data_IF_418633106163
#
_entry.id   IF_418633106163
#
_cell.length_a   1.000
_cell.length_b   1.000
_cell.length_c   1.000
_cell.angle_alpha   90.00
_cell.angle_beta   90.00
_cell.angle_gamma   90.00
#
_symmetry.space_group_name_H-M   'P 1'
#
loop_
_entity.id
_entity.type
_entity.pdbx_description
1 polymer ?
#
# COMPACT_ATOMS: atom_id res chain seq x y z
N UNK A 1 -12.41 -32.65 -35.42
CA UNK A 1 -11.31 -33.88 -36.75
C UNK A 1 -9.45 -33.51 -36.61
N UNK A 2 -9.13 -34.18 -35.56
CA UNK A 2 -7.64 -34.48 -35.40
C UNK A 2 -7.14 -35.73 -35.98
N UNK A 3 -7.90 -36.06 -37.42
CA UNK A 3 -6.45 -37.08 -38.12
C UNK A 3 -5.53 -36.57 -38.89
N UNK A 4 -4.81 -37.22 -38.37
CA UNK A 4 -3.09 -36.67 -39.24
C UNK A 4 -3.15 -37.35 -40.80
N UNK A 5 -3.67 -36.68 -41.71
CA UNK A 5 -4.53 -36.60 -42.99
C UNK A 5 -4.52 -35.27 -43.78
N UNK A 6 -4.85 -35.12 -44.85
CA UNK A 6 -4.76 -34.15 -45.82
C UNK A 6 -6.38 -33.63 -45.68
N UNK A 7 -7.04 -32.49 -44.92
CA UNK A 7 -8.09 -32.10 -44.63
C UNK A 7 -8.37 -31.19 -46.00
N UNK A 8 -9.66 -31.41 -46.09
CA UNK A 8 -10.76 -31.01 -46.96
C UNK A 8 -10.21 -29.42 -48.18
N UNK A 9 -10.22 -28.96 -46.90
CA UNK A 9 -9.58 -27.25 -47.25
C UNK A 9 -7.94 -27.70 -47.67
N UNK A 10 -6.85 -28.22 -47.08
CA UNK A 10 -6.00 -28.58 -47.94
C UNK A 10 -6.13 -29.01 -49.36
N UNK A 11 -6.94 -29.71 -49.58
CA UNK A 11 -7.07 -30.61 -50.78
C UNK A 11 -7.94 -29.49 -51.99
N UNK A 12 -8.77 -28.77 -51.33
CA UNK A 12 -9.43 -27.54 -52.34
C UNK A 12 -8.27 -26.23 -52.71
N UNK A 13 -7.47 -26.20 -51.62
CA UNK A 13 -6.14 -24.97 -51.81
C UNK A 13 -5.18 -25.68 -52.72
N UNK A 14 -4.36 -26.87 -52.58
CA UNK A 14 -3.83 -27.77 -53.58
C UNK A 14 -4.28 -27.85 -55.17
N UNK A 15 -5.88 -27.56 -55.32
CA UNK A 15 -6.23 -27.65 -56.55
C UNK A 15 -5.95 -26.34 -57.24
N UNK A 16 -6.12 -25.53 -56.48
CA UNK A 16 -5.57 -23.69 -57.05
C UNK A 16 -3.90 -23.73 -57.28
N UNK A 17 -3.17 -24.47 -56.55
CA UNK A 17 -1.73 -24.60 -57.51
C UNK A 17 -1.16 -25.18 -56.03
N UNK A 18 0.02 -26.17 -56.10
CA UNK A 18 0.77 -27.00 -55.27
C UNK A 18 1.84 -26.20 -55.13
N UNK A 19 1.82 -24.93 -55.49
CA UNK A 19 2.77 -23.66 -54.95
C UNK A 19 2.16 -23.10 -53.59
N UNK A 20 0.26 -22.87 -53.83
CA UNK A 20 -0.10 -21.97 -52.99
C UNK A 20 -0.41 -22.92 -51.92
N UNK A 21 -0.74 -24.54 -51.98
CA UNK A 21 -0.58 -25.40 -50.94
C UNK A 21 0.54 -25.60 -50.43
N UNK A 22 1.80 -25.42 -50.64
CA UNK A 22 3.15 -25.67 -50.15
C UNK A 22 3.28 -23.88 -49.01
N UNK A 23 3.27 -23.11 -49.82
CA UNK A 23 3.21 -21.55 -49.04
C UNK A 23 1.96 -21.74 -47.78
N UNK A 24 0.86 -22.31 -47.91
CA UNK A 24 0.25 -22.03 -46.83
C UNK A 24 0.06 -23.03 -45.88
N UNK A 25 0.18 -24.39 -46.09
CA UNK A 25 0.58 -25.22 -45.64
C UNK A 25 1.73 -25.64 -44.75
N UNK A 26 2.59 -25.78 -45.42
CA UNK A 26 4.09 -26.55 -45.79
C UNK A 26 4.94 -25.34 -44.87
N UNK A 27 4.97 -24.70 -46.21
CA UNK A 27 5.86 -23.42 -45.38
C UNK A 27 5.37 -22.19 -44.07
N UNK A 28 4.27 -22.21 -44.22
CA UNK A 28 3.25 -21.27 -43.64
C UNK A 28 4.05 -19.99 -44.06
N UNK A 29 4.19 -19.64 -45.33
CA UNK A 29 4.46 -18.21 -45.37
C UNK A 29 3.14 -17.13 -45.62
N UNK A 30 2.11 -18.05 -45.92
CA UNK A 30 0.84 -17.40 -46.19
C UNK A 30 -0.21 -17.08 -44.79
N UNK A 31 -0.32 -16.84 -44.42
CA UNK A 31 -1.56 -16.84 -43.18
C UNK A 31 -2.35 -16.74 -43.18
N UNK A 32 -3.38 -17.37 -42.81
CA UNK A 32 -4.54 -17.29 -42.59
C UNK A 32 -5.99 -15.97 -42.38
N UNK A 33 -6.22 -15.24 -42.81
CA UNK A 33 -6.43 -13.85 -42.24
C UNK A 33 -7.99 -14.31 -41.72
N UNK A 34 -8.23 -13.94 -39.91
CA UNK A 34 -8.73 -14.42 -39.54
C UNK A 34 -9.95 -13.15 -39.85
N UNK A 35 -11.59 -13.55 -39.77
CA UNK A 35 -12.63 -12.81 -40.36
C UNK A 35 -13.11 -12.65 -38.50
N UNK A 36 -13.87 -11.68 -38.77
CA UNK A 36 -14.78 -11.55 -37.24
C UNK A 36 -15.62 -12.04 -37.25
N UNK A 37 -16.71 -12.51 -38.31
CA UNK A 37 -18.03 -13.70 -38.98
C UNK A 37 -17.29 -15.34 -38.54
N UNK A 38 -16.20 -15.10 -39.24
CA UNK A 38 -15.31 -16.74 -38.82
C UNK A 38 -15.40 -17.37 -37.65
N UNK A 39 -14.40 -16.22 -36.88
CA UNK A 39 -14.46 -16.14 -35.51
C UNK A 39 -16.10 -16.28 -34.56
N UNK A 40 -16.45 -15.85 -34.96
CA UNK A 40 -18.59 -15.62 -34.02
C UNK A 40 -19.09 -17.12 -34.64
N UNK A 41 -18.82 -17.38 -35.69
CA UNK A 41 -18.83 -19.04 -36.64
C UNK A 41 -18.50 -20.17 -35.60
N UNK A 42 -17.16 -20.00 -35.36
CA UNK A 42 -15.73 -21.28 -34.12
C UNK A 42 -16.41 -20.70 -32.66
N UNK A 43 -16.97 -19.47 -32.50
CA UNK A 43 -17.65 -19.60 -31.14
C UNK A 43 -18.73 -20.17 -30.68
N UNK A 44 -19.78 -20.41 -32.06
CA UNK A 44 -21.25 -20.95 -31.71
C UNK A 44 -20.90 -22.35 -32.24
N UNK A 45 -20.01 -22.85 -33.19
CA UNK A 45 -19.36 -24.70 -32.94
C UNK A 45 -18.77 -25.27 -31.86
N UNK A 46 -17.86 -24.37 -31.65
CA UNK A 46 -17.67 -24.55 -29.95
C UNK A 46 -18.59 -25.01 -28.86
N UNK A 47 -19.53 -23.52 -28.89
CA UNK A 47 -20.51 -23.83 -27.84
C UNK A 47 -21.65 -25.23 -28.11
N UNK A 48 -21.56 -25.42 -29.17
CA UNK A 48 -22.23 -26.06 -28.96
C UNK A 48 -21.83 -27.71 -29.23
N UNK A 49 -20.98 -27.99 -30.30
CA UNK A 49 -20.01 -29.19 -30.07
C UNK A 49 -19.17 -29.89 -29.35
N UNK A 50 -17.97 -28.78 -28.86
CA UNK A 50 -17.32 -28.68 -27.88
C UNK A 50 -17.19 -27.98 -26.81
N UNK A 51 -18.20 -27.69 -26.06
CA UNK A 51 -18.30 -26.53 -24.79
C UNK A 51 -17.46 -27.03 -23.77
N UNK A 52 -16.63 -27.71 -23.50
CA UNK A 52 -15.18 -28.84 -22.41
C UNK A 52 -14.23 -27.41 -23.30
N UNK A 53 -14.22 -26.98 -24.19
CA UNK A 53 -12.74 -26.33 -25.05
C UNK A 53 -12.87 -25.03 -24.58
N UNK A 54 -13.92 -24.88 -24.39
CA UNK A 54 -14.48 -23.34 -24.50
C UNK A 54 -13.81 -21.93 -23.61
N UNK A 55 -13.47 -22.19 -22.46
CA UNK A 55 -12.45 -21.64 -21.70
C UNK A 55 -11.25 -21.28 -21.73
N UNK A 56 -11.08 -22.88 -22.67
CA UNK A 56 -9.65 -22.63 -23.31
C UNK A 56 -9.46 -22.10 -24.69
N UNK A 57 -10.12 -21.91 -25.52
CA UNK A 57 -9.64 -21.53 -26.33
C UNK A 57 -10.67 -20.05 -26.70
N UNK A 58 -11.16 -19.74 -25.70
CA UNK A 58 -12.01 -18.26 -25.97
C UNK A 58 -11.91 -17.72 -24.49
N UNK A 59 -11.82 -15.90 -24.47
CA UNK A 59 -11.10 -15.57 -23.13
C UNK A 59 -13.20 -15.50 -22.70
N UNK A 60 -13.36 -15.91 -21.71
CA UNK A 60 -14.44 -16.00 -20.96
C UNK A 60 -14.08 -14.65 -19.64
N UNK A 61 -15.24 -14.12 -19.61
CA UNK A 61 -15.52 -13.04 -18.31
C UNK A 61 -14.89 -14.11 -17.24
N UNK A 62 -14.08 -13.72 -15.97
CA UNK A 62 -13.99 -14.75 -14.61
C UNK A 62 -15.11 -14.22 -13.96
N UNK A 63 -15.42 -15.38 -13.49
CA UNK A 63 -16.68 -14.64 -12.15
C UNK A 63 -16.05 -14.02 -11.09
N UNK A 64 -16.72 -13.32 -10.73
CA UNK A 64 -16.42 -11.92 -9.77
C UNK A 64 -16.77 -13.35 -8.22
N UNK A 65 -15.55 -13.24 -7.44
CA UNK A 65 -16.28 -13.67 -6.03
C UNK A 65 -17.12 -13.41 -5.46
N UNK A 66 -17.33 -14.11 -4.74
CA UNK A 66 -18.68 -13.61 -3.40
C UNK A 66 -17.99 -12.81 -2.34
N UNK A 67 -18.23 -11.09 -2.06
CA UNK A 67 -17.81 -10.28 -1.27
C UNK A 67 -16.92 -9.43 -1.99
N UNK A 68 -16.30 -9.77 -3.59
CA UNK A 68 -15.30 -8.83 -4.21
C UNK A 68 -15.75 -7.58 -4.21
N UNK A 69 -15.04 -6.74 -3.95
CA UNK A 69 -14.92 -4.85 -4.46
C UNK A 69 -15.11 -4.91 -6.15
N UNK A 70 -16.36 -4.89 -6.23
CA UNK A 70 -16.32 -4.55 -7.99
C UNK A 70 -16.14 -3.09 -8.32
N UNK A 71 -16.96 -2.26 -7.29
CA UNK A 71 -17.26 -0.90 -7.48
C UNK A 71 -16.79 -0.08 -6.55
N UNK A 72 -16.35 1.11 -6.96
CA UNK A 72 -16.03 2.14 -5.96
C UNK A 72 -17.02 2.45 -4.99
N UNK A 73 -18.24 2.78 -4.93
CA UNK A 73 -18.87 2.36 -4.09
C UNK A 73 -19.01 1.38 -2.93
N UNK A 74 -18.22 0.02 -3.59
CA UNK A 74 -18.61 -1.09 -2.39
C UNK A 74 -17.26 -1.15 -2.01
N UNK A 75 -16.22 -0.79 -2.59
CA UNK A 75 -15.18 0.17 -1.92
C UNK A 75 -14.83 1.16 -0.69
N UNK A 76 -15.74 1.95 -0.52
CA UNK A 76 -16.03 3.22 -0.04
C UNK A 76 -17.11 2.94 1.25
N UNK A 77 -18.03 2.11 1.01
CA UNK A 77 -18.77 1.79 2.53
C UNK A 77 -18.00 0.92 3.20
N UNK A 78 -17.17 -0.10 2.59
CA UNK A 78 -16.40 -0.61 3.08
C UNK A 78 -15.52 -0.21 4.48
N UNK A 79 -14.57 0.88 3.39
CA UNK A 79 -13.47 2.00 3.79
C UNK A 79 -14.65 2.98 5.09
N UNK A 80 -15.91 3.40 5.26
CA UNK A 80 -16.28 3.76 6.18
C UNK A 80 -16.18 3.10 7.31
N UNK A 81 -17.06 1.69 7.12
CA UNK A 81 -17.50 0.81 8.21
C UNK A 81 -16.47 0.69 8.91
N UNK A 82 -15.04 0.37 8.34
CA UNK A 82 -13.97 0.06 9.02
C UNK A 82 -13.45 1.20 9.70
N UNK A 83 -13.16 2.33 9.23
CA UNK A 83 -13.26 3.56 9.94
C UNK A 83 -14.24 4.07 11.20
N UNK A 84 -15.06 3.80 11.02
CA UNK A 84 -16.50 4.10 12.13
C UNK A 84 -15.74 2.69 13.46
N UNK A 85 -15.55 1.15 12.97
CA UNK A 85 -14.99 0.24 13.69
C UNK A 85 -13.26 0.98 14.56
N UNK A 86 -13.07 1.81 14.02
CA UNK A 86 -12.00 2.35 15.22
C UNK A 86 -11.78 3.13 16.17
N UNK A 87 -11.18 3.14 17.82
CA UNK A 87 -11.49 4.00 17.96
C UNK A 87 -11.31 5.55 17.52
N UNK A 88 -12.13 6.44 18.60
CA UNK A 88 -12.46 7.79 17.71
C UNK A 88 -10.79 8.75 18.67
N UNK A 89 -10.68 9.20 17.23
CA UNK A 89 -9.19 9.56 17.63
C UNK A 89 -9.73 10.94 18.48
N UNK A 90 -8.84 10.77 20.08
CA UNK A 90 -9.02 11.78 20.70
C UNK A 90 -9.01 13.23 19.86
N UNK A 91 -9.77 14.24 20.80
CA UNK A 91 -10.03 15.20 20.14
C UNK A 91 -8.61 16.21 20.64
N UNK A 92 -8.59 17.82 19.72
CA UNK A 92 -7.82 18.55 20.51
C UNK A 92 -7.77 18.79 21.90
N UNK A 93 -8.83 18.88 22.59
CA UNK A 93 -9.05 18.86 24.17
C UNK A 93 -8.73 18.06 24.99
N UNK A 94 -8.97 16.39 24.66
CA UNK A 94 -8.52 15.73 25.27
C UNK A 94 -6.65 15.49 25.32
N UNK A 95 -6.41 15.71 23.95
CA UNK A 95 -5.07 15.56 23.99
C UNK A 95 -4.44 16.71 24.78
N UNK A 96 -5.10 18.28 24.76
CA UNK A 96 -5.05 18.58 25.72
C UNK A 96 -4.78 18.65 27.34
N UNK A 97 -5.88 17.94 27.74
CA UNK A 97 -6.48 17.63 29.42
C UNK A 97 -5.59 16.58 29.96
N UNK A 98 -4.54 15.41 28.77
CA UNK A 98 -3.29 14.79 29.06
C UNK A 98 -2.52 15.73 29.09
N UNK A 99 -2.14 16.48 28.56
CA UNK A 99 -0.86 17.10 28.50
C UNK A 99 -0.64 17.62 29.70
N UNK A 100 -1.87 18.55 29.87
CA UNK A 100 -1.93 19.39 31.55
C UNK A 100 -1.41 18.13 32.77
N UNK A 101 -2.33 17.30 32.58
CA UNK A 101 -2.24 16.09 33.87
C UNK A 101 -1.04 15.92 33.96
N UNK A 102 0.08 15.39 32.54
CA UNK A 102 1.12 14.91 32.53
C UNK A 102 1.68 16.01 32.95
N UNK A 103 1.44 17.37 32.27
CA UNK A 103 2.46 18.82 33.30
C UNK A 103 2.54 18.60 34.40
N UNK A 104 1.30 18.26 34.85
CA UNK A 104 1.07 18.48 36.46
C UNK A 104 2.36 17.35 37.65
N UNK A 105 2.41 16.19 36.85
CA UNK A 105 2.95 15.23 37.49
C UNK A 105 4.81 15.64 37.29
N UNK A 106 4.98 16.74 36.54
CA UNK A 106 6.69 17.24 36.37
C UNK A 106 6.97 17.68 37.24
N UNK A 107 7.98 18.06 38.02
CA UNK A 107 8.96 18.97 39.01
C UNK A 107 8.73 20.30 38.83
N UNK A 108 8.41 21.00 39.29
CA UNK A 108 8.53 22.73 38.89
C UNK A 108 9.76 23.03 38.73
N UNK A 109 9.68 24.00 37.02
CA UNK A 109 11.05 24.15 36.86
C UNK A 109 11.67 25.42 37.87
N UNK A 110 13.14 25.17 38.04
CA UNK A 110 13.63 26.10 38.85
C UNK A 110 13.99 27.09 38.61
N UNK A 111 13.71 28.16 38.97
CA UNK A 111 13.64 29.84 38.49
C UNK A 111 15.13 30.30 38.23
N UNK A 112 15.89 30.38 36.70
CA UNK A 112 17.27 30.93 36.73
C UNK A 112 17.46 32.41 37.13
N UNK A 113 17.82 32.33 38.53
CA UNK A 113 17.49 34.08 39.36
C UNK A 113 18.53 35.21 38.19
N UNK A 114 17.99 36.15 38.86
CA UNK A 114 18.63 37.72 37.45
C UNK A 114 19.69 38.10 38.63
N UNK A 115 20.11 37.77 39.80
CA UNK A 115 21.47 37.85 40.13
C UNK A 115 21.84 36.96 40.37
N UNK A 116 23.50 36.90 40.96
CA UNK A 116 24.38 35.80 41.23
C UNK A 116 23.72 34.87 42.53
N UNK A 117 23.51 35.85 43.61
CA UNK A 117 22.46 35.27 44.73
C UNK A 117 21.58 34.59 44.92
N UNK A 118 20.66 35.25 43.80
CA UNK A 118 19.25 34.48 43.16
C UNK A 118 19.40 32.88 42.72
N UNK A 119 20.46 33.45 42.14
CA UNK A 119 20.99 31.86 41.04
C UNK A 119 21.67 30.96 42.38
N UNK A 120 21.88 31.27 43.21
CA UNK A 120 22.75 30.75 44.09
C UNK A 120 21.62 29.90 45.37
N UNK A 121 20.93 30.85 45.52
CA UNK A 121 19.77 30.35 46.47
C UNK A 121 18.70 29.50 45.45
N UNK A 122 18.65 29.11 44.14
CA UNK A 122 17.79 28.34 43.41
C UNK A 122 18.36 27.12 43.34
N UNK A 123 19.77 27.50 43.54
CA UNK A 123 21.27 25.90 42.88
C UNK A 123 21.12 25.01 44.76
N UNK A 124 21.00 25.82 45.43
CA UNK A 124 20.80 25.53 47.00
C UNK A 124 20.13 24.30 46.91
N UNK A 125 18.69 24.82 46.32
CA UNK A 125 17.25 23.88 46.50
C UNK A 125 17.21 22.29 45.18
N UNK A 126 18.38 22.39 43.80
CA UNK A 126 18.77 21.91 43.70
C UNK A 126 19.20 19.87 44.42
N UNK A 127 18.03 19.07 43.91
CA UNK A 127 19.05 17.45 44.40
C UNK A 127 20.28 17.66 44.31
N UNK A 128 21.04 16.49 44.73
CA UNK A 128 22.28 16.34 45.02
C UNK A 128 23.32 16.16 44.01
N UNK A 129 21.98 15.63 42.86
CA UNK A 129 22.70 14.86 41.67
C UNK A 129 23.02 16.00 40.28
N UNK A 130 22.21 17.38 41.13
CA UNK A 130 22.74 18.30 39.99
C UNK A 130 23.57 19.51 40.55
N UNK A 131 23.64 19.33 41.72
CA UNK A 131 25.13 20.47 42.71
C UNK A 131 26.42 20.32 42.51
N UNK A 132 26.60 19.77 40.74
CA UNK A 132 27.75 19.29 40.62
C UNK A 132 29.14 20.46 40.62
N UNK A 133 29.15 21.62 41.27
CA UNK A 133 29.95 22.61 41.32
C UNK A 133 30.86 22.23 42.49
N UNK A 134 32.22 21.77 42.65
CA UNK A 134 32.88 20.94 43.60
C UNK A 134 33.44 22.21 44.40
N UNK A 135 32.89 21.90 46.09
CA UNK A 135 33.47 22.12 46.87
C UNK A 135 34.78 23.34 47.13
N UNK A 136 34.95 24.51 46.74
CA UNK A 136 36.27 24.79 46.80
C UNK A 136 36.57 25.77 45.39
N UNK A 137 35.93 25.49 43.85
CA UNK A 137 35.59 26.65 43.15
C UNK A 137 34.48 27.87 43.60
N UNK A 138 34.89 29.36 42.76
CA UNK A 138 34.09 30.05 42.62
C UNK A 138 32.52 29.79 42.04
N UNK A 139 31.85 29.77 42.78
CA UNK A 139 30.55 29.22 41.97
C UNK A 139 29.84 30.55 41.30
N UNK A 140 30.31 30.53 40.26
CA UNK A 140 29.94 31.71 39.12
C UNK A 140 28.67 31.56 38.52
N UNK A 141 27.85 32.24 38.66
CA UNK A 141 26.31 32.36 37.99
C UNK A 141 25.80 31.81 36.74
N UNK A 142 27.05 31.62 35.77
CA UNK A 142 27.24 30.82 34.49
C UNK A 142 27.19 29.60 34.81
N UNK A 143 28.06 28.64 35.98
CA UNK A 143 27.93 26.98 35.70
C UNK A 143 26.90 26.90 36.97
N UNK A 144 26.08 27.80 37.79
CA UNK A 144 24.74 27.98 38.55
C UNK A 144 23.67 27.66 37.38
N UNK A 145 23.31 28.77 36.57
CA UNK A 145 22.92 28.59 36.06
C UNK A 145 22.35 27.34 34.80
N UNK A 146 23.91 26.59 34.31
CA UNK A 146 23.76 25.66 33.80
C UNK A 146 23.61 24.18 34.37
N UNK A 147 23.89 24.06 35.64
CA UNK A 147 23.17 23.31 36.27
C UNK A 147 21.40 23.21 36.65
N UNK A 148 20.97 24.54 36.84
CA UNK A 148 19.73 24.73 36.86
C UNK A 148 18.64 24.15 35.51
N UNK A 149 19.69 24.30 34.57
CA UNK A 149 19.35 23.96 33.40
C UNK A 149 19.04 22.79 32.72
N UNK A 150 20.22 22.05 33.27
CA UNK A 150 20.18 20.23 33.16
C UNK A 150 18.99 20.05 34.30
N UNK A 151 18.48 20.25 34.93
CA UNK A 151 17.53 20.08 35.99
C UNK A 151 16.14 20.37 35.69
N UNK A 152 15.77 21.59 35.11
CA UNK A 152 14.51 22.00 34.34
C UNK A 152 14.15 20.88 32.59
#
# INVERSE_FOLDING_TARGET
HAANGISSTQVKDARVSLMYFNARHVEKTIVKERSPVLDMGNLVHALALQPENLEAEFSVEPEIPEGAFTTTATLREFIDAHNASLPALLSADDIKALLEEYNATLPSQMPLGASVDETYASYEQLPEEFQRIENGTKHTATAMKACIKEYN
#
